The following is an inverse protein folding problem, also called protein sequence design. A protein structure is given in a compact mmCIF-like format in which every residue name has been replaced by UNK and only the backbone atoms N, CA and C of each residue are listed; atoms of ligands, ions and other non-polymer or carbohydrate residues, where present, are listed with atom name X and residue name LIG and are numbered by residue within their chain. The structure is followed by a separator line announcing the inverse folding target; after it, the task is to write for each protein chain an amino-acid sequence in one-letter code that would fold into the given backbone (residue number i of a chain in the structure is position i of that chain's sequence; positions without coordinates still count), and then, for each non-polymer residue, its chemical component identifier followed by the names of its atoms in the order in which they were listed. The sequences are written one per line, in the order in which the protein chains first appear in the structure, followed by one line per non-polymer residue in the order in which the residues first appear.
data_IF_939003677401
#
_entry.id   IF_939003677401
#
_cell.length_a   1.000
_cell.length_b   1.000
_cell.length_c   1.000
_cell.angle_alpha   90.00
_cell.angle_beta   90.00
_cell.angle_gamma   90.00
#
_symmetry.space_group_name_H-M   'P 1'
#
loop_
_entity.id
_entity.type
_entity.pdbx_description
1 polymer ?
#
# COMPACT_ATOMS: atom_id res chain seq x y z
N UNK A 1 -62.26 8.40 -32.56
CA UNK A 1 -61.62 9.02 -32.02
C UNK A 1 -59.97 7.96 -31.20
N UNK A 2 -59.11 8.22 -31.36
CA UNK A 2 -57.85 7.48 -31.14
C UNK A 2 -57.39 8.48 -30.02
N UNK A 3 -57.46 7.58 -28.90
CA UNK A 3 -56.43 8.41 -27.63
C UNK A 3 -54.89 7.69 -28.12
N UNK A 4 -54.32 8.56 -28.27
CA UNK A 4 -52.38 8.63 -28.62
C UNK A 4 -51.95 8.47 -26.84
N UNK A 5 -51.82 7.77 -26.22
CA UNK A 5 -50.78 7.15 -25.60
C UNK A 5 -49.80 8.22 -24.96
N UNK A 6 -49.40 9.17 -23.90
CA UNK A 6 -48.02 9.58 -23.72
C UNK A 6 -47.32 8.43 -23.29
N UNK A 7 -45.74 8.43 -23.69
CA UNK A 7 -44.73 7.25 -23.49
C UNK A 7 -43.83 8.23 -22.67
N UNK A 8 -43.31 8.23 -21.62
CA UNK A 8 -42.47 8.73 -20.54
C UNK A 8 -41.56 8.50 -20.84
N UNK A 9 -40.88 8.88 -21.45
CA UNK A 9 -39.19 8.78 -21.70
C UNK A 9 -38.26 8.82 -20.31
N UNK A 10 -38.38 7.35 -19.24
CA UNK A 10 -37.79 8.25 -18.13
C UNK A 10 -35.70 8.36 -18.34
N UNK A 11 -35.78 9.40 -17.96
CA UNK A 11 -33.80 9.77 -17.89
C UNK A 11 -33.24 9.59 -16.70
N UNK A 12 -32.61 8.15 -16.60
CA UNK A 12 -32.02 7.75 -15.87
C UNK A 12 -30.50 8.73 -15.93
N UNK A 13 -30.37 9.50 -14.51
CA UNK A 13 -29.26 9.81 -14.40
C UNK A 13 -28.33 9.12 -13.93
N UNK A 14 -27.50 8.83 -14.69
CA UNK A 14 -25.82 8.01 -14.01
C UNK A 14 -25.11 9.20 -12.98
N UNK A 15 -25.40 8.87 -11.90
CA UNK A 15 -24.72 9.48 -10.85
C UNK A 15 -23.12 8.97 -10.89
N UNK A 16 -22.10 9.26 -11.99
CA UNK A 16 -20.91 9.36 -11.78
C UNK A 16 -20.24 9.36 -10.67
N UNK A 17 -20.11 8.54 -9.71
CA UNK A 17 -19.19 8.86 -8.66
C UNK A 17 -17.87 9.10 -8.75
N UNK A 18 -17.10 10.07 -8.15
CA UNK A 18 -15.91 10.88 -8.35
C UNK A 18 -14.96 9.93 -8.13
N UNK A 19 -13.83 8.88 -9.24
CA UNK A 19 -13.12 8.53 -9.48
C UNK A 19 -11.65 9.13 -8.45
N UNK A 20 -11.71 8.74 -7.04
CA UNK A 20 -10.53 9.39 -6.36
C UNK A 20 -9.76 9.20 -6.45
N UNK A 21 -8.78 9.67 -7.67
CA UNK A 21 -7.16 9.06 -8.00
C UNK A 21 -6.61 9.06 -6.15
N UNK A 22 -5.46 7.76 -6.93
CA UNK A 22 -5.02 7.46 -5.24
C UNK A 22 -3.86 8.28 -5.31
N UNK A 23 -3.46 9.05 -4.22
CA UNK A 23 -2.51 10.28 -4.51
C UNK A 23 -1.48 9.50 -3.74
N UNK A 24 -0.19 8.84 -4.70
CA UNK A 24 0.81 8.45 -3.95
C UNK A 24 1.94 10.14 -3.46
N UNK A 25 2.46 10.40 -2.44
CA UNK A 25 2.91 10.97 -1.65
C UNK A 25 3.96 10.96 -1.64
N UNK A 26 5.36 11.64 -2.34
CA UNK A 26 6.38 11.58 -1.95
C UNK A 26 7.06 12.17 -0.59
N UNK A 27 7.72 11.50 0.00
CA UNK A 27 8.19 12.00 1.43
C UNK A 27 9.72 11.78 1.55
N UNK A 28 10.34 11.84 2.77
CA UNK A 28 11.68 11.95 3.20
C UNK A 28 11.84 10.78 4.35
N UNK A 29 12.93 9.99 4.51
CA UNK A 29 13.22 9.41 5.54
C UNK A 29 12.83 9.37 6.98
N UNK A 30 13.00 10.63 7.26
CA UNK A 30 12.18 11.60 8.76
C UNK A 30 11.24 11.45 9.04
N UNK A 31 10.47 11.59 7.76
CA UNK A 31 9.05 11.35 7.78
C UNK A 31 8.35 9.95 7.95
N UNK A 32 8.41 9.01 6.89
CA UNK A 32 8.69 7.47 7.02
C UNK A 32 8.68 7.10 8.70
N UNK A 33 9.66 7.62 8.83
CA UNK A 33 10.35 7.17 10.73
C UNK A 33 9.32 7.50 11.63
N UNK A 34 9.04 8.61 11.39
CA UNK A 34 8.01 9.83 12.31
C UNK A 34 6.67 9.02 12.72
N UNK A 35 6.10 8.49 11.23
CA UNK A 35 5.28 7.48 10.77
C UNK A 35 5.24 6.04 11.94
N UNK A 36 6.30 5.67 11.38
CA UNK A 36 6.41 4.20 11.90
C UNK A 36 6.56 4.31 13.53
N UNK A 37 6.57 5.48 13.85
CA UNK A 37 7.18 5.27 15.56
C UNK A 37 6.04 5.83 15.99
N UNK A 38 4.81 5.82 15.84
CA UNK A 38 3.45 6.54 16.06
C UNK A 38 2.96 5.42 17.23
N UNK A 39 3.04 5.92 18.69
CA UNK A 39 2.38 4.64 19.39
C UNK A 39 1.19 4.33 19.53
N UNK A 40 0.45 3.94 18.21
CA UNK A 40 -0.23 3.13 18.65
C UNK A 40 -0.94 1.91 18.44
N UNK A 41 -2.26 1.66 18.19
CA UNK A 41 -2.83 -0.04 18.95
C UNK A 41 -2.68 -0.48 17.59
N UNK A 42 -2.24 0.11 16.05
CA UNK A 42 -2.80 -0.93 14.52
C UNK A 42 -1.40 -1.36 14.77
N UNK A 43 -1.70 -2.78 13.87
CA UNK A 43 -1.11 -3.39 13.05
C UNK A 43 -0.48 -2.85 12.03
N UNK A 44 0.97 -2.13 12.12
CA UNK A 44 0.83 -1.59 10.21
C UNK A 44 1.91 -3.42 9.79
N UNK A 45 1.50 -3.02 8.52
CA UNK A 45 2.19 -4.29 7.53
C UNK A 45 2.70 -3.22 6.17
N UNK A 46 4.07 -2.93 5.70
CA UNK A 46 4.71 -1.75 5.05
C UNK A 46 5.43 -2.93 4.60
N UNK A 47 5.50 -2.74 3.41
CA UNK A 47 5.99 -3.40 2.20
C UNK A 47 6.89 -2.24 1.22
N UNK A 48 7.83 -2.74 1.11
CA UNK A 48 9.16 -2.03 0.50
C UNK A 48 9.33 -2.42 -0.77
N UNK A 49 8.87 -1.79 -2.03
CA UNK A 49 8.60 -1.80 -3.61
C UNK A 49 9.09 -1.41 -4.01
N UNK A 50 9.22 -1.54 -5.52
CA UNK A 50 9.47 -0.89 -6.40
C UNK A 50 8.65 -1.53 -8.23
N UNK A 51 8.29 -0.47 -8.90
CA UNK A 51 8.11 -1.07 -10.21
C UNK A 51 8.81 -1.84 -10.95
N UNK A 52 10.13 -1.77 -11.02
CA UNK A 52 11.49 -2.27 -11.72
C UNK A 52 11.39 -3.53 -10.86
N UNK A 53 10.72 -4.29 -9.64
CA UNK A 53 11.30 -5.52 -8.38
C UNK A 53 9.96 -6.02 -9.26
N UNK A 54 10.32 -6.97 -9.96
CA UNK A 54 9.58 -8.24 -10.42
C UNK A 54 8.74 -8.88 -9.65
N UNK A 55 9.70 -9.18 -7.73
CA UNK A 55 8.91 -10.08 -7.19
C UNK A 55 8.20 -9.65 -6.51
N UNK A 56 8.57 -8.25 -5.91
CA UNK A 56 8.07 -6.82 -5.48
C UNK A 56 6.30 -6.73 -6.17
N UNK A 57 6.06 -7.01 -7.41
CA UNK A 57 5.01 -6.46 -8.09
C UNK A 57 4.17 -7.89 -8.13
N UNK A 58 4.84 -9.12 -8.11
CA UNK A 58 3.73 -10.31 -8.24
C UNK A 58 3.26 -10.04 -6.76
N UNK A 59 3.75 -9.79 -5.62
CA UNK A 59 3.23 -9.73 -4.57
C UNK A 59 2.33 -8.99 -3.74
N UNK A 60 1.83 -7.85 -4.54
CA UNK A 60 1.12 -6.53 -4.20
C UNK A 60 -0.04 -6.92 -4.29
N UNK A 61 -1.23 -7.81 -4.99
CA UNK A 61 -1.87 -8.36 -4.84
C UNK A 61 -2.45 -8.93 -3.44
N UNK A 62 -1.61 -9.75 -3.04
CA UNK A 62 -1.43 -9.98 -1.81
C UNK A 62 -1.58 -9.30 -0.74
N UNK A 63 -1.43 -7.91 -0.61
CA UNK A 63 -1.40 -6.85 0.44
C UNK A 63 -2.51 -6.29 -0.34
N UNK A 64 -2.79 -6.53 -0.95
CA UNK A 64 -4.71 -5.55 -1.45
C UNK A 64 -5.47 -6.70 -0.89
N UNK A 65 -5.72 -7.94 -1.31
CA UNK A 65 -6.18 -9.11 -0.66
C UNK A 65 -6.26 -8.53 1.09
N UNK A 66 -4.88 -8.66 1.81
CA UNK A 66 -5.12 -8.53 3.33
C UNK A 66 -5.62 -6.98 3.74
N UNK A 67 -5.37 -5.78 2.96
CA UNK A 67 -6.26 -5.09 3.23
C UNK A 67 -7.38 -5.47 3.06
N UNK A 68 -8.01 -5.82 2.15
CA UNK A 68 -9.62 -6.17 2.38
C UNK A 68 -10.05 -7.00 3.43
N UNK A 69 -9.63 -7.68 3.26
CA UNK A 69 -9.89 -9.16 4.24
C UNK A 69 -9.90 -8.26 6.08
N UNK A 70 -9.05 -7.17 6.10
CA UNK A 70 -8.91 -6.82 7.33
C UNK A 70 -9.32 -5.52 7.44
N UNK A 71 -10.32 -4.83 6.94
CA UNK A 71 -11.10 -3.84 6.48
C UNK A 71 -11.94 -3.44 8.10
N UNK A 72 -11.57 -2.44 8.40
CA UNK A 72 -12.58 -2.23 9.87
C UNK A 72 -11.72 -2.71 11.08
N UNK A 73 -10.22 -3.64 11.07
CA UNK A 73 -9.54 -3.74 12.22
C UNK A 73 -8.80 -2.55 11.74
N UNK A 74 -7.58 -3.01 13.10
CA UNK A 74 -6.96 -2.04 13.59
C UNK A 74 -5.28 -2.96 12.66
N UNK A 75 -5.76 -3.04 11.81
CA UNK A 75 -4.68 -3.30 10.35
C UNK A 75 -4.82 -1.93 9.50
N UNK A 76 -3.24 -1.59 9.17
CA UNK A 76 -2.98 -0.51 8.21
C UNK A 76 -1.88 -1.45 7.29
N UNK A 77 -2.09 -1.42 6.20
CA UNK A 77 -1.07 -1.78 4.75
C UNK A 77 -0.81 -0.87 4.46
N UNK A 78 0.70 -0.24 3.86
CA UNK A 78 1.35 0.65 3.61
C UNK A 78 2.28 0.09 2.93
N UNK A 79 2.54 0.88 1.64
CA UNK A 79 2.98 0.71 0.31
C UNK A 79 4.08 1.49 0.21
N UNK A 80 5.50 1.11 0.29
CA UNK A 80 6.25 2.07 0.13
C UNK A 80 7.64 1.99 -0.71
N UNK A 81 6.96 2.84 -2.27
CA UNK A 81 7.78 2.45 -3.53
C UNK A 81 9.52 3.32 -2.90
N UNK A 82 10.46 2.67 -3.99
CA UNK A 82 11.51 2.52 -3.96
C UNK A 82 11.94 3.55 -5.43
N UNK A 83 11.14 3.75 -5.79
CA UNK A 83 11.35 4.27 -7.03
C UNK A 83 11.78 5.44 -6.93
N UNK A 84 13.05 6.16 -7.96
CA UNK A 84 13.34 7.57 -8.65
C UNK A 84 12.02 8.74 -8.06
N UNK A 85 12.57 9.86 -7.95
CA UNK A 85 11.09 10.53 -7.19
C UNK A 85 10.60 11.38 -8.73
N UNK A 86 11.92 11.40 -9.60
CA UNK A 86 11.75 11.72 -11.23
C UNK A 86 10.62 10.33 -12.02
N UNK A 87 10.52 9.10 -11.55
CA UNK A 87 10.09 8.36 -11.93
C UNK A 87 8.37 8.58 -11.65
N UNK A 88 8.14 9.35 -10.30
CA UNK A 88 6.70 9.12 -10.15
C UNK A 88 5.53 9.39 -11.10
N UNK A 89 5.09 10.25 -11.61
CA UNK A 89 4.28 10.78 -12.58
C UNK A 89 4.45 9.52 -13.89
N UNK A 90 5.54 9.35 -14.63
CA UNK A 90 5.69 8.62 -15.51
C UNK A 90 5.48 7.21 -15.48
N UNK A 91 6.03 6.61 -14.13
CA UNK A 91 5.99 5.28 -14.01
C UNK A 91 5.26 4.84 -12.59
N UNK A 92 5.24 5.52 -11.43
CA UNK A 92 4.69 4.84 -10.23
C UNK A 92 3.13 5.40 -10.15
N UNK A 93 2.61 6.56 -10.35
CA UNK A 93 1.11 7.03 -10.36
C UNK A 93 0.40 6.32 -11.52
N UNK A 94 0.78 5.93 -12.67
CA UNK A 94 0.47 5.01 -14.18
C UNK A 94 0.05 3.38 -13.15
N UNK A 95 1.28 3.19 -12.50
CA UNK A 95 0.96 1.72 -12.16
C UNK A 95 -0.01 1.65 -10.94
N UNK A 96 0.03 2.69 -10.07
CA UNK A 96 -0.62 2.16 -8.85
C UNK A 96 -1.90 2.45 -9.53
N UNK A 97 -2.51 3.08 -10.41
CA UNK A 97 -3.56 3.17 -11.27
C UNK A 97 -4.36 2.06 -11.69
N UNK A 98 -3.24 1.44 -12.96
CA UNK A 98 -3.65 0.30 -13.58
C UNK A 98 -3.98 -0.73 -12.72
N UNK A 99 -2.70 -0.89 -11.79
CA UNK A 99 -2.68 -2.48 -10.62
C UNK A 99 -4.25 -2.02 -9.74
N UNK A 100 -4.77 -1.01 -9.96
CA UNK A 100 -6.01 -0.69 -8.78
C UNK A 100 -5.93 -0.56 -7.48
N UNK A 101 -4.09 -0.40 -6.95
CA UNK A 101 -4.06 -0.61 -5.76
C UNK A 101 -4.55 0.43 -4.88
N UNK A 102 -5.31 0.24 -3.78
CA UNK A 102 -5.61 0.96 -2.73
C UNK A 102 -5.58 0.95 -1.27
N UNK A 103 -4.42 0.23 -0.71
CA UNK A 103 -3.15 0.88 0.03
C UNK A 103 -2.69 2.18 0.05
N UNK A 104 -2.53 2.77 0.94
CA UNK A 104 -1.88 3.58 1.18
C UNK A 104 -0.65 3.69 0.43
N UNK A 105 -0.39 4.58 -0.82
CA UNK A 105 1.04 4.19 -1.74
C UNK A 105 1.54 5.28 -1.16
N UNK A 106 3.03 5.58 -0.65
CA UNK A 106 4.04 6.43 -0.35
C UNK A 106 5.61 6.03 -1.43
N UNK A 107 6.03 7.22 -1.83
CA UNK A 107 7.02 7.21 -2.67
C UNK A 107 8.31 7.45 -1.37
N UNK A 108 9.15 7.35 -1.22
CA UNK A 108 10.44 7.16 -0.60
C UNK A 108 11.31 7.86 -1.57
N UNK A 109 11.64 8.95 -1.30
CA UNK A 109 12.72 10.27 -1.96
C UNK A 109 13.85 9.98 -0.75
N UNK A 110 14.91 9.08 -0.64
CA UNK A 110 16.13 9.11 -0.26
C UNK A 110 16.88 7.89 -0.67
N UNK A 111 17.86 9.15 -1.56
CA UNK A 111 19.06 8.53 -2.59
C UNK A 111 20.04 7.51 -2.06
N UNK A 112 20.26 7.77 -0.89
CA UNK A 112 21.58 7.15 -0.16
C UNK A 112 21.07 6.05 0.80
N UNK A 113 20.77 4.64 0.44
CA UNK A 113 20.35 3.54 1.02
C UNK A 113 20.74 3.52 2.76
N UNK A 114 22.35 3.79 2.34
CA UNK A 114 22.90 3.70 3.82
C UNK A 114 22.62 4.08 5.26
N UNK A 115 21.96 5.36 4.65
CA UNK A 115 21.52 6.88 5.17
C UNK A 115 20.40 6.29 6.33
N UNK A 116 19.88 4.95 5.98
CA UNK A 116 18.19 4.85 6.39
C UNK A 116 17.38 3.31 6.63
N UNK A 117 18.04 2.91 5.69
CA UNK A 117 17.78 1.09 5.65
C UNK A 117 18.35 0.54 6.96
N UNK A 118 19.31 0.52 7.18
CA UNK A 118 19.29 0.50 9.47
C UNK A 118 18.22 0.28 10.29
N UNK A 119 18.27 1.98 10.02
CA UNK A 119 16.85 2.48 10.75
C UNK A 119 15.72 2.00 10.16
N UNK A 120 15.37 1.17 9.41
CA UNK A 120 13.89 0.85 9.29
C UNK A 120 14.44 -1.18 9.77
N UNK A 121 15.40 -1.89 9.37
CA UNK A 121 15.82 -2.67 10.30
C UNK A 121 17.65 -3.37 10.24
N UNK A 122 18.28 -3.19 11.15
CA UNK A 122 19.45 -3.90 10.91
C UNK A 122 19.82 -5.10 10.11
N UNK A 123 18.99 -5.45 10.21
CA UNK A 123 19.00 -7.30 9.79
C UNK A 123 18.79 -7.19 7.81
N UNK A 124 18.03 -5.95 7.58
CA UNK A 124 17.82 -5.82 6.08
C UNK A 124 19.01 -5.50 5.32
N UNK A 125 19.54 -6.45 3.99
CA UNK A 125 20.49 -6.27 3.40
C UNK A 125 20.03 -5.12 2.12
N UNK A 126 19.18 -4.15 2.11
CA UNK A 126 18.51 -3.81 1.13
C UNK A 126 18.08 -4.32 0.13
N UNK A 127 17.71 -5.60 -0.03
CA UNK A 127 17.25 -6.45 -0.98
C UNK A 127 15.64 -6.02 -1.34
N UNK A 128 15.11 -6.27 -1.81
CA UNK A 128 13.26 -5.90 -2.35
C UNK A 128 12.89 -7.53 -2.93
N UNK A 129 11.58 -7.66 -2.76
CA UNK A 129 10.45 -6.82 -1.44
C UNK A 129 11.32 -7.33 0.17
N UNK A 130 11.17 -6.21 0.75
CA UNK A 130 11.15 -6.75 1.80
C UNK A 130 9.74 -5.83 2.85
N UNK A 131 9.47 -6.95 3.42
CA UNK A 131 8.37 -6.23 4.78
C UNK A 131 8.26 -6.47 6.09
N UNK A 132 7.61 -5.31 6.87
CA UNK A 132 7.73 -5.34 7.79
C UNK A 132 6.42 -5.03 8.48
N UNK A 133 6.04 -6.03 9.62
CA UNK A 133 4.85 -5.93 10.28
C UNK A 133 5.23 -5.55 11.80
N UNK A 134 4.47 -4.81 12.66
CA UNK A 134 5.05 -4.03 13.98
C UNK A 134 3.34 -3.88 14.42
N UNK A 135 3.48 -3.89 15.81
CA UNK A 135 2.47 -2.86 16.83
C UNK A 135 3.25 -2.49 17.94
N UNK A 136 3.34 -1.45 17.89
CA UNK A 136 3.73 -0.30 18.65
C UNK A 136 3.69 -0.41 19.84
N UNK A 137 2.44 -0.36 20.46
CA UNK A 137 1.94 -0.42 21.36
C UNK A 137 1.89 -1.94 22.23
N UNK A 138 2.28 -3.06 21.23
CA UNK A 138 2.36 -4.51 22.29
C UNK A 138 4.33 -4.72 22.15
N UNK A 139 4.89 -4.01 21.27
CA UNK A 139 6.02 -3.88 20.80
C UNK A 139 6.65 -5.28 20.14
N UNK A 140 5.60 -5.89 19.08
CA UNK A 140 6.13 -7.01 18.67
C UNK A 140 6.46 -6.28 17.44
N UNK A 141 7.33 -7.08 16.68
CA UNK A 141 8.07 -6.76 15.13
C UNK A 141 8.04 -7.98 13.86
N UNK A 142 7.83 -7.86 13.45
CA UNK A 142 8.87 -9.04 12.22
C UNK A 142 9.12 -8.72 11.35
N UNK A 143 9.80 -9.38 10.02
CA UNK A 143 10.51 -8.79 9.09
C UNK A 143 10.60 -9.92 8.01
N UNK A 144 10.11 -9.78 6.78
CA UNK A 144 10.67 -10.78 5.77
C UNK A 144 11.29 -9.88 4.49
N UNK A 145 12.68 -10.40 3.86
CA UNK A 145 13.22 -9.89 3.06
C UNK A 145 12.88 -11.04 1.60
N UNK A 146 11.50 -11.36 1.00
CA UNK A 146 11.92 -11.89 0.48
C UNK A 146 10.21 -11.83 -0.34
N UNK A 147 9.36 -12.30 -1.46
CA UNK A 147 8.17 -12.16 -1.67
C UNK A 147 7.22 -13.49 -0.67
N UNK A 148 6.21 -12.61 -0.45
CA UNK A 148 5.50 -13.09 0.53
C UNK A 148 3.79 -13.79 -0.56
N UNK A 149 3.58 -15.03 0.18
CA UNK A 149 2.44 -15.36 -0.14
C UNK A 149 0.84 -15.13 0.32
N UNK A 150 0.16 -14.10 0.09
CA UNK A 150 -1.28 -14.58 0.87
C UNK A 150 -1.59 -15.10 1.61
N UNK A 151 -0.91 -16.07 2.17
CA UNK A 151 -1.57 -17.37 3.03
C UNK A 151 -0.31 -17.25 4.04
N UNK A 152 1.14 -17.15 3.70
CA UNK A 152 2.07 -16.18 4.16
C UNK A 152 2.29 -15.11 4.92
N UNK A 153 1.36 -14.01 4.46
CA UNK A 153 1.02 -12.67 4.84
C UNK A 153 0.36 -12.72 6.17
N UNK A 154 -1.00 -13.77 5.81
CA UNK A 154 -2.33 -13.83 6.46
C UNK A 154 -2.07 -14.72 8.06
N UNK A 155 -0.90 -15.67 8.08
CA UNK A 155 -0.19 -16.17 9.02
C UNK A 155 0.86 -15.35 10.10
N UNK A 156 1.70 -14.47 9.38
CA UNK A 156 2.43 -13.53 9.76
C UNK A 156 1.70 -12.67 10.85
N UNK A 157 0.38 -11.76 9.77
CA UNK A 157 -0.46 -11.06 10.74
C UNK A 157 -1.11 -11.16 12.44
N UNK A 158 -1.66 -12.61 12.47
CA UNK A 158 -2.08 -13.56 12.89
C UNK A 158 -1.68 -13.77 14.43
N UNK A 159 0.33 -12.99 14.11
CA UNK A 159 1.06 -13.36 15.60
C UNK A 159 0.55 -11.75 16.64
N UNK A 160 0.11 -11.13 15.38
CA UNK A 160 -0.47 -9.62 15.90
C UNK A 160 -2.08 -9.62 16.33
N UNK A 161 -2.47 -9.88 16.38
CA UNK A 161 -3.85 -10.05 16.83
C UNK A 161 -4.42 -10.49 17.84
#
# INVERSE_FOLDING_TARGET
MRLSKPVLLSVSLVLAAPAFAQNVAVIRFPELQKRLARPTDTTYVVNFWATWCAPCVKELTNFEQLRLTNAGKKVKVLLVSLDYASQLDKKVRPFVKQRGLKAEVLLLDEPDPNAWIDKVDTKWSGALPFTLIFNNKTKQRTTYERELSATELTAALKKFQ
#
